data_IF_843797345118
#
_entry.id   IF_843797345118
#
_cell.length_a   1.000
_cell.length_b   1.000
_cell.length_c   1.000
_cell.angle_alpha   90.00
_cell.angle_beta   90.00
_cell.angle_gamma   90.00
#
_symmetry.space_group_name_H-M   'P 1'
#
loop_
_entity.id
_entity.type
_entity.pdbx_description
1 polymer ?
#
# COMPACT_ATOMS: atom_id res chain seq x y z
N UNK A 1 -0.09 -9.44 45.35
CA UNK A 1 1.01 -9.25 45.34
C UNK A 1 1.35 -7.81 44.64
N UNK A 2 2.26 -6.95 45.61
CA UNK A 2 2.90 -5.74 44.53
C UNK A 2 4.11 -6.02 44.07
N UNK A 3 4.42 -5.90 42.69
CA UNK A 3 5.28 -5.94 41.97
C UNK A 3 6.60 -5.01 42.60
N UNK A 4 5.99 -3.60 43.17
CA UNK A 4 7.19 -2.78 43.69
C UNK A 4 7.63 -2.97 44.71
N UNK A 5 7.28 -3.84 45.73
CA UNK A 5 7.75 -4.14 46.42
C UNK A 5 9.21 -4.94 46.44
N UNK A 6 9.52 -5.86 44.96
CA UNK A 6 10.54 -6.31 44.60
C UNK A 6 11.55 -5.99 43.92
N UNK A 7 11.58 -4.59 43.23
CA UNK A 7 12.32 -3.91 41.76
C UNK A 7 13.35 -3.75 42.89
N UNK A 8 14.53 -4.05 42.45
CA UNK A 8 16.21 -3.97 42.53
C UNK A 8 16.38 -2.44 40.88
N UNK A 9 17.33 -1.70 41.68
CA UNK A 9 17.82 -0.53 41.09
C UNK A 9 18.31 -1.69 39.14
N UNK A 10 17.04 -1.70 38.63
CA UNK A 10 17.41 -1.97 37.45
C UNK A 10 16.18 -2.93 36.38
N UNK A 11 16.21 -3.80 35.96
CA UNK A 11 15.09 -4.07 35.05
C UNK A 11 14.91 -5.59 35.28
N UNK A 12 15.42 -6.43 36.60
CA UNK A 12 15.35 -7.64 37.00
C UNK A 12 14.54 -7.55 38.03
N UNK A 13 13.51 -8.62 38.72
CA UNK A 13 12.62 -8.63 39.85
C UNK A 13 13.34 -9.92 40.08
N UNK A 14 13.84 -10.30 41.43
CA UNK A 14 14.23 -11.47 42.10
C UNK A 14 13.40 -11.52 43.49
N UNK A 15 12.42 -12.91 42.98
CA UNK A 15 11.57 -12.99 44.36
C UNK A 15 11.94 -14.25 44.87
N UNK A 16 12.48 -14.10 46.79
CA UNK A 16 13.29 -15.67 47.01
C UNK A 16 12.09 -16.34 47.67
N UNK A 17 11.76 -17.63 48.01
CA UNK A 17 11.08 -18.21 48.93
C UNK A 17 10.85 -18.18 49.88
N UNK A 18 11.93 -17.66 50.57
CA UNK A 18 11.70 -16.88 51.89
C UNK A 18 11.06 -15.94 52.05
N UNK A 19 11.19 -15.22 50.87
CA UNK A 19 9.71 -13.96 51.17
C UNK A 19 8.30 -14.39 50.88
N UNK A 20 8.33 -14.93 49.81
CA UNK A 20 7.00 -15.80 49.27
C UNK A 20 6.59 -16.38 50.69
N UNK A 21 7.45 -17.69 51.50
CA UNK A 21 7.02 -18.20 52.97
C UNK A 21 6.28 -16.78 53.74
N UNK A 22 7.14 -16.19 53.71
CA UNK A 22 7.01 -15.02 54.87
C UNK A 22 5.30 -13.96 54.90
N UNK A 23 5.38 -13.68 53.63
CA UNK A 23 3.70 -13.43 52.49
C UNK A 23 2.50 -14.35 52.79
N UNK A 24 3.02 -15.48 52.50
CA UNK A 24 1.82 -16.70 52.23
C UNK A 24 1.91 -16.98 53.77
N UNK A 25 2.71 -17.26 54.66
CA UNK A 25 2.40 -17.39 56.19
C UNK A 25 1.62 -16.45 56.78
N UNK A 26 1.56 -14.85 56.73
CA UNK A 26 0.92 -14.17 57.11
C UNK A 26 -0.39 -14.61 56.81
N UNK A 27 -0.83 -14.61 55.33
CA UNK A 27 -2.08 -14.55 55.17
C UNK A 27 -2.85 -16.27 55.91
N UNK A 28 -2.30 -17.20 56.39
CA UNK A 28 -2.61 -18.38 56.48
C UNK A 28 -3.21 -18.59 58.03
N UNK A 29 -3.95 -19.58 58.21
CA UNK A 29 -4.80 -19.94 60.11
C UNK A 29 -3.20 -20.73 60.64
N UNK A 30 -2.99 -20.11 61.80
CA UNK A 30 -2.48 -20.24 62.74
C UNK A 30 -2.06 -21.56 62.88
N UNK A 31 -2.73 -22.79 62.41
CA UNK A 31 -2.43 -23.82 62.26
C UNK A 31 -2.08 -24.70 61.38
N UNK A 32 -1.60 -23.56 60.00
CA UNK A 32 -1.19 -23.76 58.69
C UNK A 32 0.09 -23.66 58.67
N UNK A 33 1.19 -24.31 57.87
CA UNK A 33 2.18 -24.25 57.83
C UNK A 33 2.74 -24.33 56.36
N UNK A 34 3.71 -23.28 55.57
CA UNK A 34 4.34 -23.54 53.88
C UNK A 34 5.49 -24.62 54.90
N UNK A 35 5.34 -25.84 53.99
CA UNK A 35 6.22 -26.66 53.74
C UNK A 35 7.41 -26.35 52.76
N UNK A 36 6.95 -26.25 51.60
CA UNK A 36 7.91 -25.93 50.97
C UNK A 36 7.42 -24.71 49.61
N UNK A 37 7.90 -24.15 48.73
CA UNK A 37 7.48 -23.60 47.82
C UNK A 37 8.33 -24.00 46.55
N UNK A 38 7.97 -24.15 45.29
CA UNK A 38 8.93 -24.10 44.45
C UNK A 38 8.32 -23.58 43.04
N UNK A 39 9.66 -22.74 41.98
CA UNK A 39 10.72 -22.93 42.34
C UNK A 39 11.25 -22.38 43.42
N UNK A 40 12.51 -22.34 44.16
CA UNK A 40 12.83 -21.43 45.18
C UNK A 40 12.97 -20.16 45.27
N UNK A 41 13.33 -19.97 43.60
CA UNK A 41 13.16 -18.04 43.07
C UNK A 41 12.40 -17.98 41.80
N UNK A 42 12.04 -17.07 42.09
CA UNK A 42 11.04 -15.89 40.88
C UNK A 42 12.05 -15.17 40.38
N UNK A 43 12.82 -15.38 39.19
CA UNK A 43 13.34 -14.25 38.41
C UNK A 43 12.59 -13.84 37.19
N UNK A 44 12.28 -12.93 36.84
CA UNK A 44 11.53 -11.96 36.00
C UNK A 44 12.33 -10.54 35.47
N UNK A 45 12.49 -10.81 34.54
CA UNK A 45 12.98 -9.45 33.79
C UNK A 45 11.65 -8.65 33.38
N UNK A 46 11.67 -7.23 33.71
CA UNK A 46 10.62 -6.23 33.35
C UNK A 46 11.42 -4.86 32.56
N UNK A 47 10.95 -4.75 31.30
CA UNK A 47 11.29 -3.48 30.83
C UNK A 47 10.02 -2.35 30.95
N UNK A 48 10.60 -1.62 31.53
CA UNK A 48 9.57 -0.08 31.07
C UNK A 48 9.53 0.06 29.41
N UNK A 49 8.66 -1.10 29.05
CA UNK A 49 7.96 -0.62 27.99
C UNK A 49 7.32 0.65 27.19
N UNK A 50 7.85 1.28 26.95
CA UNK A 50 6.56 2.32 25.81
C UNK A 50 5.99 2.24 25.19
N UNK A 51 5.13 2.35 24.57
CA UNK A 51 4.00 2.09 23.92
C UNK A 51 4.07 3.09 22.56
N UNK A 52 4.18 2.72 21.02
CA UNK A 52 4.11 3.58 20.21
C UNK A 52 3.29 3.15 18.95
N UNK A 53 2.50 3.89 18.63
CA UNK A 53 1.09 2.79 17.48
C UNK A 53 2.10 3.42 16.27
N UNK A 54 2.15 2.12 15.38
CA UNK A 54 2.97 2.08 14.28
C UNK A 54 1.78 1.82 12.54
N UNK A 55 1.60 1.71 11.88
CA UNK A 55 0.84 1.25 10.64
C UNK A 55 1.68 -0.17 10.54
N UNK A 56 0.47 -0.94 10.23
CA UNK A 56 1.06 -2.17 9.51
C UNK A 56 1.32 -2.16 8.15
N UNK A 57 2.31 -2.97 7.91
CA UNK A 57 2.49 -3.25 6.21
C UNK A 57 2.67 -4.75 5.81
N UNK A 58 2.57 -4.82 4.39
CA UNK A 58 2.88 -6.02 4.08
C UNK A 58 4.04 -6.70 3.85
N UNK A 59 4.88 -7.46 4.52
CA UNK A 59 5.41 -8.29 4.25
C UNK A 59 5.81 -9.73 3.51
N UNK A 60 4.52 -10.27 3.10
CA UNK A 60 4.69 -11.35 1.96
C UNK A 60 4.11 -10.77 0.43
N UNK A 61 4.24 -11.89 -0.42
CA UNK A 61 3.66 -11.48 -1.86
C UNK A 61 2.44 -12.14 -2.53
N UNK A 62 1.78 -11.60 -2.75
CA UNK A 62 0.32 -12.08 -3.28
C UNK A 62 0.50 -11.79 -4.85
N UNK A 63 0.40 -12.81 -5.45
CA UNK A 63 0.32 -12.94 -6.76
C UNK A 63 -1.50 -13.22 -7.38
N UNK A 64 -1.96 -12.10 -8.12
CA UNK A 64 -3.50 -12.18 -8.66
C UNK A 64 -3.02 -13.07 -10.08
N UNK A 65 -4.22 -13.87 -10.23
CA UNK A 65 -3.97 -14.84 -11.26
C UNK A 65 -4.36 -13.88 -12.49
N UNK A 66 -3.70 -14.74 -14.16
CA UNK A 66 -3.24 -13.36 -15.54
C UNK A 66 -4.13 -12.43 -15.77
N UNK A 67 -6.02 -12.69 -15.36
CA UNK A 67 -6.51 -11.81 -16.03
C UNK A 67 -6.75 -10.81 -14.80
N UNK A 68 -6.40 -10.80 -13.78
CA UNK A 68 -6.90 -10.13 -12.36
C UNK A 68 -5.60 -9.10 -11.91
N UNK A 69 -5.92 -8.53 -11.06
CA UNK A 69 -4.95 -7.13 -10.46
C UNK A 69 -5.70 -7.48 -8.98
N UNK A 70 -4.68 -6.60 -8.15
CA UNK A 70 -4.50 -6.12 -6.49
C UNK A 70 -5.49 -4.77 -6.92
N UNK A 71 -6.68 -4.86 -6.86
CA UNK A 71 -7.41 -3.51 -6.79
C UNK A 71 -7.19 -2.29 -5.86
N UNK A 72 -7.30 -3.07 -4.09
CA UNK A 72 -7.07 -2.60 -2.66
C UNK A 72 -6.26 -3.58 -1.85
N UNK A 73 -5.19 -3.22 -0.71
CA UNK A 73 -5.21 -3.96 0.06
C UNK A 73 -5.64 -2.99 1.50
N UNK A 74 -6.54 -3.72 2.41
CA UNK A 74 -6.57 -3.37 3.64
C UNK A 74 -6.46 -4.04 4.81
N UNK A 75 -5.58 -3.95 5.93
CA UNK A 75 -5.88 -4.15 7.27
C UNK A 75 -6.67 -3.53 8.36
N UNK A 76 -6.97 -4.52 8.82
CA UNK A 76 -8.11 -4.08 10.46
C UNK A 76 -7.30 -5.10 11.60
N UNK A 77 -7.39 -3.94 12.33
CA UNK A 77 -6.77 -2.84 12.11
C UNK A 77 -5.68 -2.10 11.30
N UNK A 78 -5.77 -0.80 10.81
CA UNK A 78 -4.33 -0.07 9.99
C UNK A 78 -3.46 -0.33 10.54
N UNK A 79 -3.62 0.00 12.12
CA UNK A 79 -2.11 0.05 12.99
C UNK A 79 -2.20 -0.30 14.22
N UNK A 80 -1.35 -0.93 14.45
CA UNK A 80 -1.27 -1.82 15.93
C UNK A 80 -0.10 -0.51 16.79
N UNK A 81 -0.45 -1.10 18.56
CA UNK A 81 0.40 -0.53 19.60
C UNK A 81 1.72 -1.72 19.95
N UNK A 82 3.19 -0.73 19.56
CA UNK A 82 4.78 -1.71 19.70
C UNK A 82 4.37 -1.23 21.14
N UNK A 83 5.12 -2.31 22.17
CA UNK A 83 5.83 -1.88 23.32
C UNK A 83 7.16 -2.43 23.12
N UNK A 84 7.75 -1.76 23.28
CA UNK A 84 9.28 -1.90 22.77
C UNK A 84 10.03 -0.72 23.96
N UNK A 85 11.28 -1.00 24.37
CA UNK A 85 12.27 -0.10 24.95
C UNK A 85 12.44 1.40 23.79
N UNK A 86 12.69 2.57 24.29
CA UNK A 86 12.74 3.69 23.64
C UNK A 86 13.39 3.86 22.62
N UNK A 87 14.74 3.32 22.38
CA UNK A 87 15.80 3.33 21.93
C UNK A 87 15.30 2.02 20.54
N UNK A 88 14.46 1.22 20.82
CA UNK A 88 13.77 0.31 19.55
C UNK A 88 12.42 0.91 19.03
N UNK A 89 11.87 2.05 19.67
CA UNK A 89 10.74 2.39 19.19
C UNK A 89 11.07 3.57 18.34
N UNK A 90 12.08 4.11 18.62
CA UNK A 90 12.79 5.62 17.99
C UNK A 90 12.83 4.99 16.28
N UNK A 91 13.28 3.91 15.76
CA UNK A 91 13.79 3.22 15.47
C UNK A 91 12.68 2.52 13.84
N UNK A 92 11.57 1.86 14.84
CA UNK A 92 10.43 1.37 14.40
C UNK A 92 9.63 2.45 13.24
N UNK A 93 9.61 2.06 12.35
CA UNK A 93 8.58 2.97 11.10
C UNK A 93 7.25 2.29 10.66
N UNK A 94 7.28 0.76 11.06
CA UNK A 94 6.15 -0.02 10.94
C UNK A 94 5.88 -0.98 11.68
N UNK A 95 5.11 -2.01 11.77
CA UNK A 95 4.77 -3.44 11.60
C UNK A 95 4.47 -4.07 10.32
N UNK A 96 5.71 -5.03 10.57
CA UNK A 96 4.95 -5.78 9.05
C UNK A 96 4.56 -7.39 9.56
N UNK A 97 3.55 -7.77 8.56
CA UNK A 97 2.77 -9.13 8.46
C UNK A 97 4.30 -9.97 8.57
N UNK A 98 3.45 -11.77 9.22
CA UNK A 98 4.59 -12.57 8.54
C UNK A 98 4.77 -12.86 6.90
N UNK A 99 5.42 -13.15 6.69
CA UNK A 99 6.26 -13.33 5.32
C UNK A 99 5.13 -14.52 4.62
N UNK A 100 4.49 -14.52 3.58
CA UNK A 100 3.47 -15.77 2.96
C UNK A 100 3.97 -15.63 1.76
N UNK A 101 3.73 -16.08 0.95
CA UNK A 101 3.30 -16.23 -0.50
C UNK A 101 1.74 -16.81 -1.10
N UNK A 102 1.06 -16.24 -1.71
CA UNK A 102 -0.32 -16.58 -2.32
C UNK A 102 -0.43 -16.19 -3.89
N UNK A 103 -0.49 -17.26 -4.66
CA UNK A 103 -0.90 -17.17 -5.55
C UNK A 103 -2.08 -17.46 -6.44
N UNK A 104 -2.14 -17.31 -7.71
CA UNK A 104 -3.62 -17.56 -8.63
C UNK A 104 -4.85 -17.09 -7.69
N UNK A 105 -4.51 -16.03 -7.35
CA UNK A 105 -5.63 -15.06 -6.29
C UNK A 105 -6.61 -14.98 -7.48
N UNK A 106 -7.83 -14.89 -7.66
CA UNK A 106 -8.59 -14.89 -8.72
C UNK A 106 -9.97 -14.28 -8.42
N UNK A 107 -10.40 -14.20 -6.65
CA UNK A 107 -11.16 -13.60 -5.76
C UNK A 107 -11.03 -12.42 -4.52
N UNK A 108 -11.51 -12.03 -4.14
CA UNK A 108 -11.40 -11.04 -2.84
C UNK A 108 -11.13 -12.10 -1.78
N UNK A 109 -9.90 -11.99 -1.58
CA UNK A 109 -9.65 -12.87 -0.07
C UNK A 109 -9.49 -11.87 1.60
N UNK A 110 -9.86 -12.96 2.60
CA UNK A 110 -9.86 -12.22 3.41
C UNK A 110 -9.20 -13.14 4.44
N UNK A 111 -8.18 -12.88 5.01
CA UNK A 111 -7.13 -13.92 6.29
C UNK A 111 -6.58 -13.04 7.01
N UNK A 112 -6.74 -13.91 8.63
CA UNK A 112 -6.07 -13.50 9.26
C UNK A 112 -4.55 -14.20 9.06
N UNK A 113 -3.51 -12.60 9.60
CA UNK A 113 -2.01 -12.97 9.31
C UNK A 113 -1.61 -12.43 10.79
N UNK A 114 -0.27 -13.17 11.30
CA UNK A 114 0.38 -12.77 12.15
C UNK A 114 1.56 -11.99 12.09
N UNK A 115 1.91 -10.96 12.82
CA UNK A 115 2.63 -9.68 12.72
C UNK A 115 3.96 -10.06 13.06
N UNK A 116 5.12 -10.28 12.35
CA UNK A 116 6.28 -10.59 11.98
C UNK A 116 7.12 -9.86 13.29
N UNK A 117 7.80 -11.15 14.24
CA UNK A 117 8.57 -11.50 15.60
C UNK A 117 9.72 -10.68 15.48
N UNK A 118 9.62 -9.58 16.05
CA UNK A 118 10.82 -8.29 16.62
C UNK A 118 11.25 -8.58 17.33
N UNK A 119 12.79 -8.54 17.41
CA UNK A 119 13.50 -8.95 19.06
C UNK A 119 13.35 -7.67 19.65
N UNK A 120 12.55 -8.26 20.90
CA UNK A 120 12.29 -6.85 22.32
C UNK A 120 10.85 -5.70 21.84
N UNK A 121 10.26 -6.29 20.69
CA UNK A 121 9.28 -5.75 20.54
C UNK A 121 8.07 -6.68 20.42
N UNK A 122 6.60 -5.97 21.02
CA UNK A 122 5.66 -7.02 21.57
C UNK A 122 4.66 -5.99 20.72
N UNK A 123 3.79 -6.34 19.71
CA UNK A 123 2.84 -6.35 19.16
C UNK A 123 1.57 -6.40 19.70
N UNK A 124 0.69 -5.37 19.45
CA UNK A 124 -0.85 -5.73 19.85
C UNK A 124 -1.53 -4.65 19.17
N UNK A 125 -2.37 -5.87 18.78
CA UNK A 125 -3.07 -7.11 18.91
C UNK A 125 -1.58 -7.80 17.69
N UNK A 126 -1.95 -9.38 18.09
CA UNK A 126 -0.21 -10.27 17.47
C UNK A 126 -0.82 -10.38 16.15
N UNK A 127 -2.42 -10.15 15.61
CA UNK A 127 -2.76 -10.52 14.30
C UNK A 127 -3.43 -9.40 13.62
N UNK A 128 -3.66 -9.17 12.47
CA UNK A 128 -4.22 -8.47 11.98
C UNK A 128 -5.32 -9.41 10.57
N UNK A 129 -6.27 -8.97 10.78
CA UNK A 129 -7.26 -9.17 9.41
C UNK A 129 -6.79 -8.99 8.28
N UNK A 130 -6.11 -9.56 7.03
CA UNK A 130 -6.50 -8.89 5.89
C UNK A 130 -6.86 -9.09 4.67
N UNK A 131 -7.38 -7.84 4.34
CA UNK A 131 -8.17 -7.65 3.01
C UNK A 131 -8.13 -7.36 1.97
N UNK A 132 -7.73 -8.44 0.90
CA UNK A 132 -6.97 -8.26 -0.36
C UNK A 132 -8.19 -8.34 -1.39
N UNK A 133 -8.72 -7.20 -1.83
CA UNK A 133 -10.00 -7.12 -2.62
C UNK A 133 -9.02 -7.13 -4.38
N UNK A 134 -9.69 -8.32 -5.09
CA UNK A 134 -9.35 -8.41 -6.53
C UNK A 134 -10.29 -8.19 -7.74
N UNK A 135 -10.04 -7.88 -8.51
CA UNK A 135 -10.54 -7.29 -9.59
C UNK A 135 -10.11 -7.66 -11.37
N UNK A 136 -10.85 -7.86 -12.36
CA UNK A 136 -10.62 -8.27 -13.48
C UNK A 136 -10.28 -7.07 -14.54
N UNK A 137 -9.10 -7.41 -15.23
CA UNK A 137 -8.63 -6.43 -16.19
C UNK A 137 -9.67 -6.44 -17.46
N UNK A 138 -10.21 -5.96 -18.04
CA UNK A 138 -11.21 -5.60 -19.26
C UNK A 138 -10.53 -4.52 -20.35
N UNK A 139 -10.31 -4.97 -21.64
CA UNK A 139 -9.87 -3.97 -22.83
C UNK A 139 -11.08 -2.90 -23.31
N UNK A 140 -10.63 -1.84 -23.29
CA UNK A 140 -11.45 -1.01 -23.72
C UNK A 140 -11.23 0.15 -25.02
N UNK A 141 -11.61 0.46 -26.00
CA UNK A 141 -11.22 1.36 -26.89
C UNK A 141 -11.97 2.69 -26.96
N UNK A 142 -11.68 3.54 -26.99
CA UNK A 142 -12.33 5.02 -27.14
C UNK A 142 -11.65 5.73 -28.36
N UNK A 143 -12.15 6.69 -28.85
CA UNK A 143 -11.65 7.35 -29.80
C UNK A 143 -11.49 9.63 -29.12
N UNK A 144 -10.31 9.48 -29.88
CA UNK A 144 -9.57 10.29 -29.31
C UNK A 144 -9.51 11.49 -30.40
N UNK A 145 -9.68 12.61 -30.24
CA UNK A 145 -9.25 13.48 -31.01
C UNK A 145 -7.71 13.71 -30.85
N UNK A 146 -7.16 14.23 -32.31
CA UNK A 146 -6.19 15.02 -32.29
C UNK A 146 -5.91 16.22 -32.26
N UNK A 147 -5.29 16.72 -31.18
CA UNK A 147 -5.52 18.62 -31.25
C UNK A 147 -3.91 18.64 -30.95
N UNK A 148 -3.91 20.24 -32.19
CA UNK A 148 -2.92 20.75 -32.19
C UNK A 148 -2.44 21.88 -30.95
N UNK A 149 -1.07 22.22 -30.63
CA UNK A 149 -0.97 22.86 -29.68
C UNK A 149 -0.13 23.69 -30.09
N UNK A 150 0.32 25.15 -29.70
CA UNK A 150 0.62 26.26 -29.68
C UNK A 150 1.06 26.19 -30.73
N UNK A 151 0.21 26.59 -31.58
CA UNK A 151 0.23 26.57 -33.53
C UNK A 151 0.37 27.90 -33.28
N UNK A 152 1.23 28.88 -34.15
CA UNK A 152 1.14 29.91 -34.63
C UNK A 152 -0.33 30.92 -34.57
N UNK A 153 0.33 31.68 -35.05
CA UNK A 153 -1.50 32.53 -34.84
C UNK A 153 -2.20 32.28 -36.65
N UNK A 154 -3.60 31.82 -36.56
CA UNK A 154 -4.18 31.82 -38.28
C UNK A 154 -3.08 30.29 -39.02
N UNK A 155 -2.83 29.78 -38.08
CA UNK A 155 -2.19 28.00 -38.51
C UNK A 155 -2.64 27.20 -37.77
N UNK A 156 -3.72 26.11 -38.04
CA UNK A 156 -4.48 24.99 -37.38
C UNK A 156 -3.81 24.00 -38.13
N UNK A 157 -3.57 22.87 -37.13
CA UNK A 157 -3.15 21.44 -37.69
C UNK A 157 -4.70 20.73 -37.74
N UNK A 158 -4.77 19.70 -39.33
CA UNK A 158 -5.60 18.83 -39.64
C UNK A 158 -5.20 17.77 -39.52
N UNK A 159 -5.56 16.69 -38.89
CA UNK A 159 -5.18 15.26 -38.83
C UNK A 159 -5.81 14.26 -39.52
N UNK A 160 -5.06 13.58 -40.66
CA UNK A 160 -6.34 12.33 -41.23
C UNK A 160 -5.50 10.85 -40.41
N UNK A 161 -6.80 9.96 -39.89
CA UNK A 161 -8.07 10.67 -39.53
C UNK A 161 -7.98 12.26 -38.38
N UNK A 162 -9.08 12.90 -38.15
CA UNK A 162 -8.97 13.60 -37.01
C UNK A 162 -9.39 13.17 -35.68
N UNK A 163 -9.35 11.64 -35.15
CA UNK A 163 -9.59 10.99 -34.37
C UNK A 163 -9.26 9.73 -34.60
N UNK A 164 -8.11 9.00 -32.99
CA UNK A 164 -7.31 7.94 -33.21
C UNK A 164 -8.46 7.35 -31.72
N UNK A 165 -7.92 5.64 -32.12
CA UNK A 165 -8.75 4.82 -31.26
C UNK A 165 -7.25 4.50 -30.18
N UNK A 166 -7.70 4.84 -28.99
CA UNK A 166 -7.05 4.39 -27.71
C UNK A 166 -7.26 3.18 -27.26
N UNK A 167 -6.62 2.37 -27.18
CA UNK A 167 -7.00 0.52 -26.11
C UNK A 167 -6.56 0.81 -25.12
N UNK A 168 -6.79 0.60 -24.11
CA UNK A 168 -6.03 0.15 -23.03
C UNK A 168 -6.93 -0.73 -22.52
N UNK A 169 -5.90 -1.01 -21.18
CA UNK A 169 -6.26 -2.03 -20.12
C UNK A 169 -7.22 -1.14 -18.85
N UNK A 170 -8.14 -1.62 -18.23
CA UNK A 170 -9.01 -1.14 -17.04
C UNK A 170 -9.56 -1.70 -16.44
N UNK A 171 -9.26 -2.02 -14.98
CA UNK A 171 -10.42 -2.64 -13.94
C UNK A 171 -11.51 -2.56 -14.33
N UNK A 172 -12.89 -3.45 -14.09
CA UNK A 172 -13.89 -3.54 -14.80
C UNK A 172 -14.64 -2.56 -13.30
N UNK A 173 -14.91 -2.11 -12.80
CA UNK A 173 -15.23 -1.26 -12.06
C UNK A 173 -14.73 0.08 -11.97
N UNK A 174 -13.76 0.68 -13.01
CA UNK A 174 -13.65 1.45 -13.63
C UNK A 174 -14.05 1.69 -15.04
N UNK A 175 -14.42 0.85 -15.53
CA UNK A 175 -14.58 0.44 -16.78
C UNK A 175 -15.62 1.62 -17.61
N UNK A 176 -16.67 2.05 -16.85
CA UNK A 176 -18.06 2.81 -17.41
C UNK A 176 -17.51 4.21 -17.45
N UNK A 177 -16.64 4.36 -15.98
CA UNK A 177 -16.15 5.44 -15.85
C UNK A 177 -14.81 6.07 -16.73
N UNK A 178 -13.93 5.74 -17.15
CA UNK A 178 -13.03 6.18 -18.61
C UNK A 178 -13.94 5.82 -19.52
N UNK A 179 -13.49 7.46 -20.09
CA UNK A 179 -14.16 8.08 -21.68
C UNK A 179 -12.97 8.43 -22.60
N UNK A 180 -13.60 9.24 -24.20
CA UNK A 180 -12.14 9.93 -24.32
C UNK A 180 -12.01 11.24 -23.77
N UNK A 181 -12.45 11.80 -23.16
CA UNK A 181 -12.03 12.98 -22.48
C UNK A 181 -11.21 12.82 -21.10
N UNK A 182 -10.56 11.49 -20.92
CA UNK A 182 -9.59 10.88 -20.31
C UNK A 182 -8.27 10.90 -20.74
N UNK A 183 -8.75 10.96 -21.83
CA UNK A 183 -6.84 10.97 -22.48
C UNK A 183 -6.62 11.98 -23.41
N UNK A 184 -5.64 12.47 -23.45
CA UNK A 184 -5.33 13.36 -24.53
C UNK A 184 -3.88 13.57 -25.58
N UNK A 185 -3.94 13.57 -26.68
CA UNK A 185 -3.43 13.55 -27.37
C UNK A 185 -2.73 14.93 -28.29
N UNK A 186 -2.17 15.24 -27.88
CA UNK A 186 -1.54 17.00 -28.17
C UNK A 186 -0.44 16.79 -29.64
N UNK A 187 -0.11 17.74 -30.11
CA UNK A 187 1.00 17.69 -30.85
C UNK A 187 1.36 19.28 -30.92
N UNK A 188 2.14 19.62 -30.96
CA UNK A 188 2.95 21.02 -30.30
C UNK A 188 3.42 21.32 -32.06
N UNK A 189 3.66 22.60 -32.89
CA UNK A 189 4.14 22.88 -33.75
C UNK A 189 5.63 22.42 -34.01
N UNK A 190 5.85 22.43 -32.76
CA UNK A 190 7.41 21.77 -32.77
C UNK A 190 7.40 20.34 -33.10
N UNK A 191 6.23 20.03 -32.54
CA UNK A 191 6.49 18.22 -32.80
C UNK A 191 6.61 18.26 -34.64
N UNK A 192 5.89 18.80 -35.42
CA UNK A 192 5.37 19.06 -36.50
C UNK A 192 6.75 19.33 -37.43
N UNK A 193 7.11 20.52 -36.86
CA UNK A 193 8.80 20.74 -37.62
C UNK A 193 9.70 19.65 -37.51
N UNK A 194 9.83 18.74 -36.24
CA UNK A 194 10.99 17.63 -36.17
C UNK A 194 9.96 16.86 -37.15
N UNK A 195 9.31 16.53 -37.41
CA UNK A 195 8.92 16.09 -38.15
C UNK A 195 9.44 15.21 -39.81
N UNK A 196 10.17 14.23 -40.11
CA UNK A 196 10.58 14.27 -41.32
C UNK A 196 10.00 13.18 -42.16
N UNK A 197 8.57 13.67 -42.70
CA UNK A 197 7.75 12.81 -43.63
C UNK A 197 6.81 12.97 -43.38
N UNK A 198 5.59 12.65 -44.42
CA UNK A 198 4.33 12.83 -44.60
C UNK A 198 3.34 12.30 -43.05
N UNK A 199 3.68 12.01 -42.30
CA UNK A 199 3.39 11.39 -41.57
C UNK A 199 3.52 11.64 -39.86
N UNK A 200 2.82 11.91 -38.94
CA UNK A 200 2.70 12.40 -37.40
C UNK A 200 2.81 11.55 -36.86
N UNK A 201 3.65 11.26 -35.71
CA UNK A 201 3.75 9.89 -35.00
C UNK A 201 3.06 10.27 -33.76
N UNK A 202 2.12 9.79 -33.08
CA UNK A 202 0.68 10.42 -32.01
C UNK A 202 1.61 9.09 -30.42
N UNK A 203 1.74 10.19 -29.83
CA UNK A 203 1.86 9.66 -28.30
C UNK A 203 0.38 10.27 -27.60
N UNK A 204 0.17 9.79 -26.38
CA UNK A 204 -1.03 9.90 -25.29
C UNK A 204 -0.14 10.34 -24.23
N UNK A 205 -0.78 11.74 -24.37
CA UNK A 205 0.25 13.14 -22.84
C UNK A 205 -0.53 12.84 -22.02
N UNK A 206 -1.56 12.52 -21.93
CA UNK A 206 -2.65 12.26 -20.53
C UNK A 206 -3.89 10.79 -20.74
N UNK A 207 -3.49 10.45 -19.40
CA UNK A 207 -4.52 9.31 -18.88
C UNK A 207 -4.59 8.58 -17.87
N UNK A 208 -5.80 8.51 -17.33
CA UNK A 208 -6.41 8.37 -15.85
C UNK A 208 -4.97 7.07 -15.31
N UNK A 209 -4.68 7.26 -14.17
CA UNK A 209 -3.59 6.76 -13.43
C UNK A 209 -3.48 5.05 -13.13
N UNK A 210 -5.11 4.31 -13.08
CA UNK A 210 -5.48 3.22 -12.64
C UNK A 210 -6.23 2.60 -14.43
N UNK A 211 -5.37 3.37 -15.34
CA UNK A 211 -5.87 2.86 -16.76
C UNK A 211 -4.12 2.15 -17.08
N UNK A 212 -3.63 1.02 -17.74
CA UNK A 212 -2.45 0.32 -18.01
C UNK A 212 -2.52 -0.12 -19.91
N UNK A 213 -1.40 -0.47 -20.31
CA UNK A 213 -0.99 -0.88 -21.19
C UNK A 213 -1.89 -0.09 -22.64
N UNK A 214 -2.15 1.57 -22.51
CA UNK A 214 -2.44 2.32 -23.42
C UNK A 214 -1.81 2.53 -24.75
N UNK A 215 -2.55 1.85 -25.72
CA UNK A 215 -2.09 2.20 -26.96
C UNK A 215 -2.82 2.77 -28.18
N UNK A 216 -2.52 3.16 -29.02
CA UNK A 216 -2.93 4.54 -30.32
C UNK A 216 -3.01 3.67 -31.47
N UNK A 217 -4.17 3.38 -32.05
CA UNK A 217 -4.01 2.64 -33.46
C UNK A 217 -4.84 4.08 -34.56
N UNK A 218 -3.96 4.50 -35.32
CA UNK A 218 -3.10 4.27 -36.07
C UNK A 218 -2.16 5.15 -35.37
N UNK A 219 -0.58 4.43 -35.07
CA UNK A 219 0.39 5.14 -34.00
C UNK A 219 0.76 6.37 -34.89
N UNK A 220 0.67 6.71 -36.09
CA UNK A 220 0.72 8.37 -36.73
C UNK A 220 -0.14 8.38 -37.88
N UNK A 221 -0.63 9.50 -37.89
CA UNK A 221 -1.78 10.05 -38.76
C UNK A 221 -1.11 10.84 -40.26
N UNK A 222 -1.95 10.86 -40.99
CA UNK A 222 -1.68 12.18 -42.28
C UNK A 222 -1.88 13.77 -41.63
N UNK A 223 -0.60 14.73 -41.94
CA UNK A 223 -1.50 16.02 -41.58
C UNK A 223 -1.37 16.83 -42.73
N UNK A 224 -2.01 18.21 -42.36
CA UNK A 224 -1.38 19.44 -43.30
C UNK A 224 -1.69 20.71 -42.34
N UNK A 225 -0.74 21.90 -42.40
CA UNK A 225 -1.20 22.84 -41.60
C UNK A 225 -1.74 23.59 -42.55
N UNK A 226 -3.51 24.17 -42.26
CA UNK A 226 -4.65 25.06 -42.74
C UNK A 226 -4.06 26.55 -42.28
N UNK A 227 -3.90 27.68 -43.01
CA UNK A 227 -3.84 29.02 -42.94
C UNK A 227 -5.39 29.67 -42.80
N UNK A 228 -5.89 29.61 -41.70
CA UNK A 228 -6.71 30.63 -41.38
C UNK A 228 -6.46 31.81 -41.84
N UNK A 229 -7.51 32.52 -42.36
CA UNK A 229 -7.28 33.84 -42.74
C UNK A 229 -8.30 34.55 -41.89
N UNK A 230 -7.63 35.52 -41.13
CA UNK A 230 -8.62 36.06 -39.97
C UNK A 230 -9.45 37.26 -40.42
N UNK A 231 -10.64 36.63 -41.25
CA UNK A 231 -11.40 38.22 -41.58
C UNK A 231 -11.00 39.28 -40.19
N UNK A 232 -10.62 40.51 -40.11
CA UNK A 232 -10.55 41.24 -39.48
C UNK A 232 -12.38 42.27 -39.45
N UNK A 233 -13.15 41.58 -38.77
CA UNK A 233 -14.07 42.84 -38.26
C UNK A 233 -13.95 43.93 -37.71
#
# INVERSE_FOLDING_TARGET
>A
FDFNDYKDEGTHVHISSSDLTKKIAAQLNVSTKVLAIRPDTLDFIYTQAKAKKVPVKLAGTIQPDRQYYISKIDFSPDSVMAYAPQEILDTLKAAYTENFFWENISDTLKKRVGMNKVKGVKFIPAYNDLSVYVDMYSEKTVDVPVVGINFPAGKVLRTFPSKVQVTFQVGLRHFKDVSSDDFFIGVTYEDVLRTQGDKLPLVVKGSPDFVSHVRVVPSSVDYLIEQQTVEED
#
